data_IF_932205510893
#
_entry.id   IF_932205510893
#
_cell.length_a   1.000
_cell.length_b   1.000
_cell.length_c   1.000
_cell.angle_alpha   90.00
_cell.angle_beta   90.00
_cell.angle_gamma   90.00
#
_symmetry.space_group_name_H-M   'P 1'
#
loop_
_entity.id
_entity.type
_entity.pdbx_description
1 polymer ?
#
# COMPACT_ATOMS: atom_id res chain seq x y z
N UNK A 1 -46.30 89.44 -10.98
CA UNK A 1 -46.63 89.11 -9.24
C UNK A 1 -45.38 87.88 -9.20
N UNK A 2 -44.83 88.38 -7.97
CA UNK A 2 -43.81 86.99 -7.50
C UNK A 2 -44.42 86.25 -6.94
N UNK A 3 -44.48 85.23 -6.71
CA UNK A 3 -44.39 84.03 -5.63
C UNK A 3 -43.78 82.67 -6.31
N UNK A 4 -43.66 81.81 -5.54
CA UNK A 4 -42.68 81.83 -4.13
C UNK A 4 -41.65 80.56 -4.39
N UNK A 5 -40.34 80.54 -3.89
CA UNK A 5 -39.60 79.47 -3.90
C UNK A 5 -39.98 77.97 -2.80
N UNK A 6 -39.85 76.84 -3.57
CA UNK A 6 -40.20 75.57 -3.07
C UNK A 6 -38.48 74.89 -2.97
N UNK A 7 -38.13 75.12 -1.39
CA UNK A 7 -36.22 74.06 -1.29
C UNK A 7 -37.03 72.78 -0.76
N UNK A 8 -36.48 71.33 -1.85
CA UNK A 8 -36.82 70.70 -0.96
C UNK A 8 -35.28 70.12 -1.22
N UNK A 9 -34.65 69.49 -0.06
CA UNK A 9 -33.72 69.11 0.40
C UNK A 9 -34.23 67.86 0.59
N UNK A 10 -33.34 66.63 -0.26
CA UNK A 10 -33.16 65.77 -0.25
C UNK A 10 -32.06 64.67 0.54
N UNK A 11 -32.43 63.70 1.67
CA UNK A 11 -31.62 63.80 2.88
C UNK A 11 -31.03 62.29 2.22
N UNK A 12 -30.12 61.86 1.27
CA UNK A 12 -29.48 60.69 1.10
C UNK A 12 -29.09 59.79 2.40
N UNK A 13 -30.05 59.26 3.08
CA UNK A 13 -29.54 58.19 3.99
C UNK A 13 -28.46 56.92 3.64
N UNK A 14 -27.72 57.11 3.87
CA UNK A 14 -26.31 56.29 3.44
C UNK A 14 -26.67 54.96 4.65
N UNK A 15 -27.54 53.94 4.26
CA UNK A 15 -27.19 52.58 5.22
C UNK A 15 -25.97 51.91 4.93
N UNK A 16 -25.11 51.96 5.64
CA UNK A 16 -23.59 51.27 5.91
C UNK A 16 -24.32 49.94 6.42
N UNK A 17 -24.24 48.94 5.62
CA UNK A 17 -24.80 47.53 6.34
C UNK A 17 -23.36 47.25 5.89
N UNK A 18 -23.09 46.70 7.88
CA UNK A 18 -21.96 46.15 8.09
C UNK A 18 -22.09 45.05 7.81
N UNK A 19 -20.79 44.37 6.82
CA UNK A 19 -20.62 42.92 6.63
C UNK A 19 -19.54 42.55 7.95
N UNK A 20 -20.17 41.67 8.81
CA UNK A 20 -19.22 40.83 9.59
C UNK A 20 -18.62 39.84 8.33
N UNK A 21 -17.53 39.94 7.91
CA UNK A 21 -16.63 38.81 7.27
C UNK A 21 -15.81 37.97 8.37
N UNK A 22 -16.95 36.52 8.39
CA UNK A 22 -16.15 36.00 8.98
C UNK A 22 -15.52 35.27 8.02
N UNK A 23 -13.88 35.26 8.15
CA UNK A 23 -13.16 34.53 7.09
C UNK A 23 -12.94 33.36 7.62
N UNK A 24 -13.05 32.62 6.63
CA UNK A 24 -12.38 30.95 7.65
C UNK A 24 -10.78 30.68 7.91
N UNK A 25 -10.61 30.58 8.71
CA UNK A 25 -9.43 30.75 9.69
C UNK A 25 -8.31 29.53 8.60
N UNK A 26 -7.95 30.00 7.94
CA UNK A 26 -7.01 29.18 7.12
C UNK A 26 -5.88 28.19 8.03
N UNK A 27 -6.45 27.04 8.41
CA UNK A 27 -5.48 26.16 9.17
C UNK A 27 -4.24 25.73 8.34
N UNK A 28 -2.76 26.52 8.83
CA UNK A 28 -1.77 25.92 7.80
C UNK A 28 -1.60 24.99 8.13
N UNK A 29 -1.66 23.81 6.90
CA UNK A 29 -0.84 22.89 6.94
C UNK A 29 0.26 22.74 7.16
N UNK A 30 0.50 21.70 8.26
CA UNK A 30 1.55 21.60 8.65
C UNK A 30 2.13 21.24 6.94
N UNK A 31 3.91 21.27 7.59
CA UNK A 31 4.79 21.12 6.75
C UNK A 31 4.87 19.85 6.18
N UNK A 32 4.61 19.03 4.90
CA UNK A 32 4.51 17.82 4.70
C UNK A 32 5.90 17.36 5.33
N UNK A 33 5.55 16.21 5.84
CA UNK A 33 6.87 15.45 6.24
C UNK A 33 7.79 15.26 5.80
N UNK A 34 9.56 15.44 5.98
CA UNK A 34 10.58 15.18 5.53
C UNK A 34 10.26 14.32 4.20
N UNK A 35 10.72 14.16 2.99
CA UNK A 35 10.85 13.26 1.68
C UNK A 35 11.93 12.07 2.50
N UNK A 36 10.80 10.86 2.77
CA UNK A 36 11.78 9.84 2.50
C UNK A 36 12.84 9.31 2.03
N UNK A 37 13.89 8.92 2.35
CA UNK A 37 15.48 8.84 1.22
C UNK A 37 14.62 8.05 0.18
N UNK A 38 15.23 8.32 -1.14
CA UNK A 38 14.55 7.52 -1.82
C UNK A 38 15.40 6.17 -2.27
N UNK A 39 14.83 5.28 -2.31
CA UNK A 39 15.52 4.21 -2.11
C UNK A 39 15.84 3.59 -3.92
N UNK A 40 17.29 3.11 -4.24
CA UNK A 40 18.11 3.09 -5.02
C UNK A 40 17.54 1.75 -5.97
N UNK A 41 15.95 1.48 -6.56
CA UNK A 41 15.40 1.13 -7.10
C UNK A 41 16.02 0.26 -8.92
N UNK A 42 15.97 -0.43 -8.99
CA UNK A 42 16.62 -1.28 -10.01
C UNK A 42 15.52 -1.53 -11.18
N UNK A 43 14.40 -1.66 -10.93
CA UNK A 43 13.31 -1.29 -11.57
C UNK A 43 12.51 -1.23 -10.41
N UNK A 44 11.15 0.39 -11.39
CA UNK A 44 10.15 0.25 -10.31
C UNK A 44 8.98 0.97 -11.38
N UNK A 45 7.99 0.83 -11.24
CA UNK A 45 6.65 1.93 -11.89
C UNK A 45 5.79 2.84 -10.51
N UNK A 46 6.57 2.52 -9.65
CA UNK A 46 6.07 3.87 -8.53
C UNK A 46 5.21 2.62 -7.56
N UNK A 47 4.85 1.30 -7.76
CA UNK A 47 3.97 0.74 -6.95
C UNK A 47 4.61 0.21 -5.11
N UNK A 48 5.76 -0.24 -5.25
CA UNK A 48 6.28 -0.52 -3.71
C UNK A 48 6.29 0.94 -2.73
N UNK A 49 6.66 2.15 -3.59
CA UNK A 49 6.93 3.28 -2.97
C UNK A 49 5.68 3.59 -2.67
N UNK A 50 4.34 3.67 -3.36
CA UNK A 50 3.18 3.85 -2.74
C UNK A 50 2.86 3.05 -2.11
N UNK A 51 2.71 2.10 -1.99
CA UNK A 51 2.30 0.76 -1.21
C UNK A 51 2.91 1.13 0.42
N UNK A 52 4.11 1.18 0.52
CA UNK A 52 4.80 2.05 1.81
C UNK A 52 4.20 3.22 2.46
N UNK A 53 3.91 3.48 1.15
CA UNK A 53 3.25 5.03 2.08
C UNK A 53 1.78 5.00 2.40
N UNK A 54 0.99 3.69 1.62
CA UNK A 54 -0.38 3.48 2.17
C UNK A 54 -0.32 2.75 3.40
N UNK A 55 0.66 1.75 3.66
CA UNK A 55 0.77 1.11 5.07
C UNK A 55 1.09 1.83 6.13
N UNK A 56 1.62 3.15 5.87
CA UNK A 56 2.34 3.88 6.95
C UNK A 56 0.54 4.85 7.45
N UNK A 57 0.32 5.01 6.51
CA UNK A 57 -1.52 5.76 6.40
C UNK A 57 -1.99 4.91 7.21
N UNK A 58 -2.12 3.75 6.17
CA UNK A 58 -3.54 2.36 7.47
C UNK A 58 -3.00 1.85 8.76
N UNK A 59 -1.57 1.82 8.99
CA UNK A 59 -1.00 1.02 9.80
C UNK A 59 0.21 2.05 11.03
N UNK A 60 -0.06 3.08 10.80
CA UNK A 60 1.31 4.35 11.58
C UNK A 60 2.77 3.45 11.13
N UNK A 61 3.70 4.25 11.68
CA UNK A 61 4.56 3.70 11.44
C UNK A 61 5.01 2.14 11.97
N UNK A 62 5.75 1.35 10.39
CA UNK A 62 5.70 0.25 10.49
C UNK A 62 6.74 -0.90 11.64
N UNK A 63 7.62 -0.33 11.99
CA UNK A 63 8.52 -0.66 12.37
C UNK A 63 8.10 -2.29 13.36
N UNK A 64 8.51 -2.95 11.74
CA UNK A 64 7.96 -4.61 11.90
C UNK A 64 9.53 -5.32 12.00
N UNK A 65 9.63 -6.41 12.80
CA UNK A 65 10.86 -7.03 13.24
C UNK A 65 10.52 -8.59 11.94
N UNK A 66 11.50 -9.03 11.84
CA UNK A 66 11.52 -10.23 11.13
C UNK A 66 10.46 -11.53 11.33
N UNK A 67 9.11 -11.54 10.35
CA UNK A 67 8.19 -12.40 10.53
C UNK A 67 7.06 -12.21 11.32
N UNK A 68 7.35 -10.84 11.11
CA UNK A 68 5.76 -9.81 12.28
C UNK A 68 5.16 -8.99 10.76
N UNK A 69 3.98 -8.24 11.08
CA UNK A 69 2.84 -8.49 9.78
C UNK A 69 1.77 -7.37 10.57
N UNK A 70 1.28 -6.27 9.70
CA UNK A 70 -0.20 -5.99 10.20
C UNK A 70 -1.22 -6.44 9.00
N UNK A 71 -2.59 -6.12 9.82
CA UNK A 71 -3.47 -6.64 8.82
C UNK A 71 -5.02 -5.63 9.56
N UNK A 72 -5.65 -5.59 8.89
CA UNK A 72 -6.82 -4.44 9.00
C UNK A 72 -7.97 -5.51 9.88
N UNK A 73 -8.59 -4.88 10.78
CA UNK A 73 -9.79 -5.78 11.52
C UNK A 73 -10.80 -6.09 9.82
N UNK A 74 -11.11 -4.93 9.85
CA UNK A 74 -12.27 -5.16 8.38
C UNK A 74 -11.53 -5.10 7.00
N UNK A 75 -12.03 -5.92 5.78
CA UNK A 75 -11.61 -6.37 4.79
C UNK A 75 -12.76 -6.29 4.19
N UNK A 76 -12.56 -5.39 3.03
CA UNK A 76 -13.73 -5.04 1.81
C UNK A 76 -13.86 -5.96 1.46
N UNK A 77 -15.27 -6.64 1.47
CA UNK A 77 -15.92 -7.55 0.87
C UNK A 77 -15.87 -7.89 -0.92
N UNK A 78 -15.98 -6.76 -1.17
CA UNK A 78 -15.90 -6.53 -2.60
C UNK A 78 -14.43 -6.21 -3.30
N UNK A 79 -14.75 -6.25 -4.70
CA UNK A 79 -13.34 -5.17 -5.51
C UNK A 79 -12.10 -6.42 -5.57
N UNK A 80 -11.22 -6.26 -6.58
CA UNK A 80 -10.04 -7.43 -6.88
C UNK A 80 -8.76 -7.09 -5.88
N UNK A 81 -8.56 -8.01 -5.71
CA UNK A 81 -7.11 -8.27 -4.75
C UNK A 81 -5.77 -7.98 -5.83
N UNK A 82 -5.16 -6.78 -5.30
CA UNK A 82 -3.91 -7.25 -5.63
C UNK A 82 -2.73 -7.56 -4.83
N UNK A 83 -1.52 -7.47 -4.89
CA UNK A 83 0.28 -7.55 -3.97
C UNK A 83 0.86 -6.63 -4.85
N UNK A 84 1.86 -6.25 -3.88
CA UNK A 84 2.67 -5.34 -4.25
C UNK A 84 3.94 -5.96 -2.96
N UNK A 85 4.99 -6.48 -3.96
CA UNK A 85 6.08 -6.78 -3.11
C UNK A 85 7.58 -6.01 -3.14
N UNK A 86 8.19 -5.05 -2.07
CA UNK A 86 9.12 -4.37 -2.33
C UNK A 86 10.21 -5.04 -1.75
N UNK A 87 11.53 -5.52 -2.93
CA UNK A 87 12.52 -6.42 -2.16
C UNK A 87 13.53 -5.28 -1.85
N UNK A 88 13.39 -4.04 -1.83
CA UNK A 88 14.81 -3.10 -1.05
C UNK A 88 13.85 -3.16 0.40
N UNK A 89 12.65 -2.99 0.62
CA UNK A 89 12.74 -2.87 1.92
C UNK A 89 12.08 -4.20 2.83
N UNK A 90 12.09 -5.43 1.78
CA UNK A 90 11.49 -6.61 2.45
C UNK A 90 10.15 -6.61 2.90
N UNK A 91 9.30 -5.89 2.39
CA UNK A 91 7.86 -6.21 2.48
C UNK A 91 7.31 -6.68 1.83
N UNK A 92 5.36 -7.39 1.84
CA UNK A 92 4.75 -7.78 0.99
C UNK A 92 3.43 -6.74 1.40
N UNK A 93 2.47 -6.24 0.33
CA UNK A 93 1.62 -5.83 0.52
C UNK A 93 0.19 -6.18 -0.03
N UNK A 94 -0.50 -5.89 0.70
CA UNK A 94 -2.22 -6.68 0.03
C UNK A 94 -2.98 -5.80 0.32
N UNK A 95 -3.79 -5.47 -0.92
CA UNK A 95 -4.81 -4.78 -0.87
C UNK A 95 -6.12 -5.63 -1.91
N UNK A 96 -7.35 -5.28 -1.17
CA UNK A 96 -8.59 -5.39 -1.83
C UNK A 96 -9.13 -4.29 -2.02
N UNK A 97 -9.77 -3.74 -3.71
CA UNK A 97 -10.50 -3.15 -3.81
C UNK A 97 -9.25 -2.15 -4.09
N UNK A 98 -9.38 -0.94 -3.79
CA UNK A 98 -8.05 0.22 -3.56
C UNK A 98 -7.35 0.81 -2.06
N UNK A 99 -8.02 -0.64 -1.17
CA UNK A 99 -7.62 -0.45 0.65
C UNK A 99 -6.45 -1.34 0.58
N UNK A 100 -5.69 -0.82 1.20
CA UNK A 100 -4.55 -1.55 1.87
C UNK A 100 -4.93 -2.18 2.90
N UNK A 101 -5.03 -3.52 3.19
CA UNK A 101 -5.41 -4.66 4.24
C UNK A 101 -4.54 -5.26 4.79
N UNK A 102 -3.26 -5.68 4.48
CA UNK A 102 -2.16 -6.30 5.12
C UNK A 102 -0.89 -5.67 4.69
N UNK A 103 0.30 -6.00 5.54
CA UNK A 103 1.53 -5.56 5.18
C UNK A 103 2.36 -7.05 6.04
N UNK A 104 3.76 -7.32 5.43
CA UNK A 104 4.29 -8.55 6.27
C UNK A 104 5.91 -7.87 5.92
N UNK A 105 6.47 -8.08 6.55
CA UNK A 105 7.88 -8.63 6.26
C UNK A 105 8.47 -10.21 5.78
N UNK A 106 9.15 -10.15 4.83
CA UNK A 106 9.29 -11.39 3.89
C UNK A 106 10.80 -11.60 4.18
N UNK A 107 11.19 -12.30 3.15
CA UNK A 107 12.75 -13.06 2.87
C UNK A 107 12.41 -13.32 1.71
N UNK A 108 13.14 -12.79 0.31
CA UNK A 108 13.32 -13.10 -1.03
C UNK A 108 14.33 -13.82 -1.31
N UNK A 109 14.61 -13.76 -2.40
CA UNK A 109 15.71 -14.61 -2.98
C UNK A 109 16.78 -14.39 -2.63
N UNK A 110 18.00 -15.06 -2.23
CA UNK A 110 19.34 -14.65 -1.95
C UNK A 110 20.23 -14.19 -3.52
N UNK A 111 21.68 -13.84 -3.03
CA UNK A 111 22.24 -13.49 -4.39
C UNK A 111 22.30 -14.42 -4.95
N UNK A 112 22.81 -14.48 -6.21
CA UNK A 112 22.22 -15.63 -7.50
C UNK A 112 20.80 -16.83 -7.65
N UNK A 113 20.33 -15.92 -6.78
CA UNK A 113 18.70 -16.77 -6.72
C UNK A 113 17.55 -15.57 -6.54
N UNK A 114 17.83 -14.62 -7.14
CA UNK A 114 16.84 -13.35 -6.96
C UNK A 114 15.70 -13.53 -7.11
N UNK A 115 14.52 -13.26 -6.58
CA UNK A 115 13.16 -12.96 -6.82
C UNK A 115 12.93 -11.76 -8.30
N UNK A 116 12.58 -13.07 -9.05
CA UNK A 116 12.45 -12.02 -10.52
C UNK A 116 11.11 -10.72 -10.09
N UNK A 117 11.87 -9.71 -10.68
CA UNK A 117 11.00 -8.44 -10.78
C UNK A 117 9.87 -8.40 -11.78
N UNK A 118 9.42 -7.61 -11.75
CA UNK A 118 8.20 -7.40 -12.52
C UNK A 118 6.91 -7.69 -12.56
N UNK A 119 5.89 -7.58 -13.78
CA UNK A 119 3.89 -7.53 -12.79
C UNK A 119 3.87 -9.69 -13.54
N UNK A 120 3.11 -10.00 -12.60
CA UNK A 120 2.89 -11.61 -12.74
C UNK A 120 1.61 -11.82 -12.19
N UNK A 121 1.30 -13.04 -12.07
CA UNK A 121 -0.37 -13.10 -11.70
C UNK A 121 0.02 -14.31 -10.89
N UNK A 122 -0.94 -14.36 -9.55
CA UNK A 122 -1.16 -16.18 -9.15
C UNK A 122 -1.83 -17.08 -10.46
N UNK A 123 -0.85 -18.36 -10.56
CA UNK A 123 -1.10 -19.48 -11.23
C UNK A 123 -1.51 -20.31 -10.88
N UNK A 124 -1.29 -20.91 -9.66
CA UNK A 124 -1.42 -21.94 -8.92
C UNK A 124 -1.49 -21.80 -7.34
N UNK A 125 -2.42 -22.19 -6.41
CA UNK A 125 -2.71 -22.24 -5.54
C UNK A 125 -2.98 -23.69 -4.56
N UNK A 126 -1.45 -23.86 -3.60
CA UNK A 126 -1.97 -25.42 -3.10
C UNK A 126 -1.79 -24.76 -1.71
N UNK A 127 -2.99 -25.44 -0.32
CA UNK A 127 -2.75 -25.27 0.75
C UNK A 127 -1.64 -25.57 1.52
N UNK A 128 -1.28 -27.18 0.85
CA UNK A 128 0.05 -28.29 1.19
C UNK A 128 0.97 -27.97 0.03
N UNK A 129 1.22 -26.76 0.22
CA UNK A 129 2.40 -27.13 -1.61
C UNK A 129 4.25 -27.87 -1.18
N UNK A 130 4.23 -28.44 -1.80
CA UNK A 130 5.65 -28.72 -1.95
C UNK A 130 6.87 -28.14 -3.15
N UNK A 131 7.58 -27.99 -2.59
CA UNK A 131 9.22 -28.08 -3.59
C UNK A 131 9.46 -29.09 -4.21
N UNK A 132 9.06 -29.63 -5.79
CA UNK A 132 9.81 -30.71 -6.58
C UNK A 132 11.27 -30.52 -6.53
N UNK A 133 11.81 -29.10 -6.26
CA UNK A 133 13.30 -28.75 -6.82
C UNK A 133 14.16 -29.11 -5.45
N UNK A 134 13.32 -28.90 -4.39
CA UNK A 134 14.64 -28.84 -3.08
C UNK A 134 13.92 -30.02 -2.28
N UNK A 135 13.92 -31.16 -2.77
CA UNK A 135 13.85 -32.23 -1.86
C UNK A 135 12.03 -32.27 -1.02
N UNK A 136 11.47 -31.80 -1.75
CA UNK A 136 9.38 -32.10 -0.89
C UNK A 136 9.77 -31.03 -0.12
N UNK A 137 10.59 -29.88 0.18
CA UNK A 137 10.43 -29.18 0.85
C UNK A 137 9.06 -28.32 1.51
N UNK A 138 8.35 -28.56 2.48
CA UNK A 138 6.85 -28.24 2.39
C UNK A 138 6.67 -26.14 2.39
N UNK A 139 5.63 -26.43 0.95
CA UNK A 139 5.69 -25.03 0.72
C UNK A 139 4.00 -24.46 1.61
N UNK A 140 3.63 -24.53 3.11
CA UNK A 140 2.85 -24.02 3.30
C UNK A 140 1.88 -22.76 2.72
N UNK A 141 0.54 -22.71 2.04
CA UNK A 141 0.08 -21.43 1.07
C UNK A 141 0.72 -21.10 0.59
N UNK A 142 1.00 -22.07 -0.10
CA UNK A 142 1.70 -22.11 -1.62
C UNK A 142 0.89 -21.14 -2.66
N UNK A 143 1.98 -20.64 -3.15
CA UNK A 143 1.30 -19.35 -4.38
C UNK A 143 1.69 -19.01 -5.22
N UNK A 144 2.10 -19.93 -6.55
CA UNK A 144 2.73 -19.38 -7.71
C UNK A 144 2.43 -18.66 -8.53
N UNK A 145 3.08 -17.56 -9.02
CA UNK A 145 2.96 -16.88 -9.75
C UNK A 145 4.37 -16.48 -11.42
N UNK A 146 5.33 -17.84 -11.06
CA UNK A 146 6.20 -17.53 -12.44
C UNK A 146 6.26 -18.95 -12.72
N UNK A 147 6.22 -19.65 -13.97
CA UNK A 147 5.97 -21.21 -14.66
C UNK A 147 7.29 -21.29 -14.09
N UNK A 148 8.44 -20.93 -13.57
CA UNK A 148 9.52 -21.42 -13.71
C UNK A 148 9.10 -22.41 -11.91
N UNK A 149 8.56 -22.09 -11.41
CA UNK A 149 8.22 -22.77 -9.84
C UNK A 149 8.20 -21.72 -9.03
N UNK A 150 8.62 -20.54 -9.07
CA UNK A 150 8.68 -19.21 -8.08
C UNK A 150 6.78 -18.83 -7.38
N UNK A 151 7.57 -18.64 -6.08
CA UNK A 151 5.79 -18.79 -5.25
C UNK A 151 6.03 -17.82 -3.83
N UNK A 152 4.83 -17.20 -3.92
CA UNK A 152 5.00 -17.24 -1.81
C UNK A 152 4.35 -17.91 -1.29
N UNK A 153 4.87 -18.12 -0.45
CA UNK A 153 4.40 -19.29 1.01
C UNK A 153 4.94 -19.27 2.16
N UNK A 154 4.00 -19.44 3.05
CA UNK A 154 5.16 -19.49 4.39
C UNK A 154 6.22 -20.51 4.58
N UNK A 155 7.00 -19.59 5.74
CA UNK A 155 8.55 -19.85 5.70
C UNK A 155 9.22 -19.04 6.39
N UNK A 156 10.64 -19.79 6.95
CA UNK A 156 11.39 -19.02 8.16
C UNK A 156 12.01 -17.57 7.04
N UNK A 157 11.75 -16.79 8.06
CA UNK A 157 12.43 -14.93 8.25
C UNK A 157 13.23 -14.89 8.55
N UNK A 158 14.85 -14.79 8.14
CA UNK A 158 15.30 -14.63 9.08
C UNK A 158 16.01 -12.66 8.79
N UNK A 159 15.04 -12.15 8.26
CA UNK A 159 15.43 -10.65 8.15
C UNK A 159 16.53 -9.64 7.18
N UNK A 160 16.15 -11.38 6.21
CA UNK A 160 17.52 -11.03 4.91
C UNK A 160 16.63 -11.67 3.74
N UNK A 161 17.41 -11.24 2.66
CA UNK A 161 16.97 -12.68 1.35
C UNK A 161 17.69 -13.62 1.51
N UNK A 162 17.43 -14.96 1.66
CA UNK A 162 17.71 -15.87 1.84
C UNK A 162 17.01 -17.27 1.22
N UNK A 163 15.97 -16.95 0.71
CA UNK A 163 15.60 -18.17 0.02
C UNK A 163 15.92 -18.27 -1.25
N UNK A 164 15.93 -19.22 -2.28
CA UNK A 164 16.01 -19.75 -3.92
C UNK A 164 15.01 -19.36 -4.67
N UNK A 165 14.50 -18.28 -4.28
CA UNK A 165 13.62 -17.16 -5.31
C UNK A 165 12.14 -17.10 -4.83
N UNK A 166 12.17 -17.67 -4.27
CA UNK A 166 10.63 -17.77 -3.53
C UNK A 166 10.69 -16.41 -2.43
N UNK A 167 9.41 -16.09 -2.21
CA UNK A 167 8.67 -15.12 -1.14
C UNK A 167 8.52 -15.53 0.06
N UNK A 168 8.82 -15.31 1.31
CA UNK A 168 8.42 -16.68 2.37
C UNK A 168 8.14 -15.45 3.12
N UNK A 169 6.70 -15.60 3.65
CA UNK A 169 6.02 -15.22 4.88
C UNK A 169 5.57 -15.95 5.90
N UNK A 170 4.90 -14.92 6.87
CA UNK A 170 4.80 -15.07 8.28
C UNK A 170 3.50 -16.21 7.94
N UNK A 171 3.44 -17.24 9.09
CA UNK A 171 2.63 -18.44 8.69
C UNK A 171 1.03 -17.89 8.40
N UNK A 172 1.22 -16.91 9.55
CA UNK A 172 -0.89 -16.65 9.89
C UNK A 172 -0.97 -15.28 8.68
N UNK A 173 0.08 -14.65 8.13
CA UNK A 173 -0.26 -13.65 7.28
C UNK A 173 -0.31 -14.37 5.87
N UNK A 174 0.27 -15.72 5.35
CA UNK A 174 0.53 -16.60 4.26
C UNK A 174 -0.82 -17.29 3.97
N UNK A 175 -1.70 -17.60 5.82
CA UNK A 175 -2.98 -18.25 5.83
C UNK A 175 -4.48 -16.81 4.67
N UNK A 176 -3.97 -15.76 5.45
CA UNK A 176 -4.90 -14.65 5.17
C UNK A 176 -5.20 -14.71 3.90
N UNK A 177 -3.53 -14.17 3.50
CA UNK A 177 -3.11 -14.07 1.91
C UNK A 177 -4.17 -15.04 1.17
N UNK A 178 -3.60 -16.32 1.53
CA UNK A 178 -3.98 -17.59 0.77
C UNK A 178 -5.77 -17.23 0.68
N UNK A 179 -6.66 -17.35 1.63
CA UNK A 179 -7.89 -17.15 1.49
C UNK A 179 -8.37 -15.98 0.69
N UNK A 180 -7.53 -14.75 0.90
CA UNK A 180 -8.26 -13.35 0.21
C UNK A 180 -7.93 -13.79 -1.24
N UNK A 181 -6.40 -13.91 -2.03
CA UNK A 181 -6.56 -14.15 -3.33
C UNK A 181 -7.01 -15.04 -3.65
N UNK A 182 -6.81 -15.35 -5.59
CA UNK A 182 -7.62 -16.33 -6.26
C UNK A 182 -6.37 -16.45 -7.80
N UNK A 183 -6.49 -16.95 -8.58
CA UNK A 183 -5.49 -17.31 -9.50
C UNK A 183 -6.31 -16.25 -10.26
N UNK A 184 -5.16 -15.57 -11.00
CA UNK A 184 -5.21 -14.44 -11.54
C UNK A 184 -5.13 -13.45 -10.69
N UNK A 185 -5.00 -13.06 -9.92
CA UNK A 185 -4.82 -12.45 -8.70
C UNK A 185 -3.50 -11.36 -9.15
N UNK A 186 -3.42 -9.70 -9.10
CA UNK A 186 -2.47 -9.86 -10.22
C UNK A 186 -1.01 -9.39 -8.62
N UNK A 187 0.23 -9.34 -9.24
CA UNK A 187 1.57 -9.38 -8.46
C UNK A 187 2.23 -8.77 -9.26
N UNK A 188 2.90 -7.55 -8.24
CA UNK A 188 3.75 -6.62 -8.59
C UNK A 188 5.14 -6.83 -7.74
N UNK A 189 6.03 -7.02 -8.42
CA UNK A 189 7.44 -6.87 -7.38
C UNK A 189 8.78 -5.95 -8.20
N UNK A 190 8.62 -5.43 -6.90
CA UNK A 190 9.54 -4.12 -7.29
C UNK A 190 10.87 -4.05 -6.74
N UNK A 191 12.43 -3.99 -6.90
CA UNK A 191 13.25 -3.48 -6.59
C UNK A 191 14.42 -3.48 -6.90
#
# INVERSE_FOLDING_TARGET
>A
MRISKGLVTATLGALLVGACANQPRQVALAPPPPAEPQLPYKWTQGNAPQAYKDAVAAFGPLALKPGEYKWTAAVPTNGDTKVVIDLLRQLFFVYRADQLVGVATVSSGKKGRETPLGFWSVMLKKKKGYSRKYDNAPMPYMQMYDPKGIAFHAGANPGHPASHGCVRLPLKFAERLFDLTQVGTKVTIEG
#
